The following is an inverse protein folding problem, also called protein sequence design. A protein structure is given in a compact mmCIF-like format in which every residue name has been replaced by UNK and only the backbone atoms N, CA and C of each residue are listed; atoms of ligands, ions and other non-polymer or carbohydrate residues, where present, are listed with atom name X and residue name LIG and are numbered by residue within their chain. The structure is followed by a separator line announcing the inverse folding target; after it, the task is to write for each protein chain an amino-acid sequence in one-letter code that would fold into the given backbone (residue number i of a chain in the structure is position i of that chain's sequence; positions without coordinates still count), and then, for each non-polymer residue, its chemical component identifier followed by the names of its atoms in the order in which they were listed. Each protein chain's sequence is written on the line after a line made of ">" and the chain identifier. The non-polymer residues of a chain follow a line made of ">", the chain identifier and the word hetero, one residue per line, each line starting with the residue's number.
data_IF_965845477152
#
_entry.id   IF_965845477152
#
_cell.length_a   1.000
_cell.length_b   1.000
_cell.length_c   1.000
_cell.angle_alpha   90.00
_cell.angle_beta   90.00
_cell.angle_gamma   90.00
#
_symmetry.space_group_name_H-M   'P 1'
#
loop_
_entity.id
_entity.type
_entity.pdbx_description
1 polymer ?
#
# COMPACT_ATOMS: atom_id res chain seq x y z
N UNK A 1 0.27 -38.00 8.30
CA UNK A 1 -0.22 -37.05 7.44
C UNK A 1 -0.44 -36.06 7.48
N UNK A 2 -0.60 -35.33 6.43
CA UNK A 2 -0.22 -33.96 6.12
C UNK A 2 -1.85 -33.22 6.38
N UNK A 3 -1.83 -32.18 7.41
CA UNK A 3 -2.95 -31.59 7.62
C UNK A 3 -2.75 -30.23 6.60
N UNK A 4 -4.14 -29.85 5.59
CA UNK A 4 -4.13 -29.23 4.84
C UNK A 4 -5.08 -28.26 5.62
N UNK A 5 -4.26 -27.10 5.83
CA UNK A 5 -5.00 -26.42 6.46
C UNK A 5 -5.75 -25.06 5.61
N UNK A 6 -7.06 -24.89 5.37
CA UNK A 6 -7.83 -24.42 4.67
C UNK A 6 -7.74 -22.84 5.02
N UNK A 7 -6.87 -21.91 4.54
CA UNK A 7 -7.21 -20.77 4.19
C UNK A 7 -8.42 -20.27 3.88
N UNK A 8 -8.57 -19.59 5.18
CA UNK A 8 -10.11 -18.99 5.12
C UNK A 8 -9.81 -17.23 4.96
N UNK A 9 -10.54 -17.02 3.30
CA UNK A 9 -10.24 -15.16 3.14
C UNK A 9 -11.03 -14.49 3.83
N UNK A 10 -10.51 -13.71 4.81
CA UNK A 10 -10.96 -12.86 5.59
C UNK A 10 -11.07 -11.52 4.39
N UNK A 11 -12.64 -11.00 4.90
CA UNK A 11 -13.20 -9.86 4.13
C UNK A 11 -12.26 -8.66 4.35
N UNK A 12 -11.93 -8.29 3.65
CA UNK A 12 -11.14 -6.79 3.81
C UNK A 12 -12.26 -5.74 4.79
N UNK A 13 -11.67 -5.65 6.05
CA UNK A 13 -11.98 -4.38 7.06
C UNK A 13 -11.72 -3.27 5.84
N UNK A 14 -12.29 -1.94 5.37
CA UNK A 14 -12.74 -0.71 5.00
C UNK A 14 -11.94 -0.57 6.38
N UNK A 15 -10.71 0.08 6.56
CA UNK A 15 -9.39 1.03 7.20
C UNK A 15 -9.61 2.56 7.05
N UNK A 16 -9.97 3.14 8.14
CA UNK A 16 -9.85 4.65 8.11
C UNK A 16 -8.63 5.40 7.41
N UNK A 17 -7.47 4.72 7.60
CA UNK A 17 -6.44 4.81 7.14
C UNK A 17 -5.36 3.51 6.96
N UNK A 18 -3.95 4.30 6.78
CA UNK A 18 -2.98 3.36 6.43
C UNK A 18 -2.39 2.44 8.24
N UNK A 19 -2.09 1.07 7.73
CA UNK A 19 -1.46 0.56 8.60
C UNK A 19 -0.40 0.75 9.46
N UNK A 20 0.00 0.41 10.39
CA UNK A 20 1.60 0.72 11.33
C UNK A 20 2.54 0.55 10.06
N UNK A 21 2.35 -0.97 9.14
CA UNK A 21 3.29 -1.84 8.53
C UNK A 21 3.13 -0.58 7.01
N UNK A 22 2.19 -0.30 6.72
CA UNK A 22 2.29 0.21 5.40
C UNK A 22 2.71 2.09 5.38
N UNK A 23 2.67 2.47 6.74
CA UNK A 23 3.14 3.79 7.10
C UNK A 23 4.48 3.97 6.98
N UNK A 24 4.77 2.28 7.75
CA UNK A 24 6.61 1.86 8.11
C UNK A 24 7.41 2.07 6.27
N UNK A 25 6.35 1.00 5.78
CA UNK A 25 6.37 1.07 4.57
C UNK A 25 7.15 2.31 3.89
N UNK A 26 5.80 3.20 3.67
CA UNK A 26 6.06 4.43 3.21
C UNK A 26 7.33 5.70 3.70
N UNK A 27 7.43 5.33 4.66
CA UNK A 27 8.14 6.20 5.22
C UNK A 27 9.65 5.69 4.74
N UNK A 28 9.92 4.70 5.35
CA UNK A 28 11.43 3.92 4.22
C UNK A 28 11.21 4.35 2.81
N UNK A 29 10.18 4.21 2.15
CA UNK A 29 9.98 4.67 0.53
C UNK A 29 10.57 6.27 0.34
N UNK A 30 9.59 7.24 1.55
CA UNK A 30 9.38 8.21 1.15
C UNK A 30 10.90 9.00 0.46
N UNK A 31 12.22 8.83 1.06
CA UNK A 31 13.95 8.77 1.51
C UNK A 31 14.03 9.26 -0.49
N UNK A 32 13.29 8.24 -1.38
CA UNK A 32 13.63 8.23 -2.69
C UNK A 32 12.89 8.79 -3.32
N UNK A 33 11.57 9.82 -2.95
CA UNK A 33 10.81 9.96 -3.89
C UNK A 33 10.11 11.49 -3.05
N UNK A 34 9.61 12.23 -4.13
CA UNK A 34 9.31 13.52 -3.78
C UNK A 34 7.56 13.62 -2.66
N UNK A 35 7.65 14.42 -2.46
CA UNK A 35 6.29 14.77 -1.24
C UNK A 35 4.92 14.50 -2.10
N UNK A 36 5.19 14.81 -3.38
CA UNK A 36 4.02 14.44 -4.26
C UNK A 36 3.99 13.44 -4.64
N UNK A 37 4.92 12.63 -4.97
CA UNK A 37 4.56 11.20 -5.14
C UNK A 37 4.53 10.37 -3.75
N UNK A 38 4.79 10.72 -3.32
CA UNK A 38 4.23 10.10 -1.76
C UNK A 38 2.82 10.16 -1.16
N UNK A 39 2.16 11.51 -1.46
CA UNK A 39 1.00 11.98 -1.08
C UNK A 39 0.30 10.96 -2.19
N UNK A 40 0.46 10.88 -3.45
CA UNK A 40 -0.24 10.15 -4.43
C UNK A 40 -0.68 8.88 -3.81
N UNK A 41 0.45 8.29 -3.47
CA UNK A 41 0.93 6.41 -3.68
C UNK A 41 -0.05 6.53 -1.90
N UNK A 42 0.19 7.55 -0.68
CA UNK A 42 -0.85 7.38 0.33
C UNK A 42 -2.62 7.13 -0.06
N UNK A 43 -2.40 8.19 -0.86
CA UNK A 43 -4.29 8.07 -1.15
C UNK A 43 -4.75 6.85 -1.66
N UNK A 44 -3.83 6.34 -2.95
CA UNK A 44 -4.07 5.30 -3.59
C UNK A 44 -4.27 3.78 -2.60
N UNK A 45 -2.92 3.87 -1.69
CA UNK A 45 -3.26 2.45 -0.27
C UNK A 45 -4.43 3.04 0.32
N UNK A 46 -5.07 4.27 0.87
CA UNK A 46 -6.49 4.35 1.43
C UNK A 46 -7.09 4.08 0.75
N UNK A 47 -7.38 3.88 -0.91
CA UNK A 47 -8.35 3.23 -1.25
C UNK A 47 -8.29 1.54 -1.56
N UNK A 48 -7.50 1.49 -1.00
CA UNK A 48 -7.41 -0.46 -1.21
C UNK A 48 -6.34 -0.61 -1.75
N UNK A 49 -5.77 0.54 -2.81
CA UNK A 49 -4.11 -0.08 -3.66
C UNK A 49 -3.82 -0.95 -2.82
N UNK A 50 -2.72 -2.20 -3.51
CA UNK A 50 -1.29 -2.31 -2.86
C UNK A 50 -0.68 -1.45 -3.49
N UNK A 51 0.74 -1.51 -2.47
CA UNK A 51 1.74 -0.83 -2.53
C UNK A 51 2.23 -0.30 -3.96
N UNK A 52 2.55 -2.35 -4.70
CA UNK A 52 2.99 -1.90 -6.22
C UNK A 52 1.59 -1.45 -7.11
N UNK A 53 0.68 -1.47 -6.90
CA UNK A 53 0.20 -0.64 -8.00
C UNK A 53 0.11 0.57 -7.46
N UNK A 54 0.00 1.05 -5.98
CA UNK A 54 0.10 2.72 -5.90
C UNK A 54 1.06 3.12 -6.72
N UNK A 55 2.55 2.34 -6.46
CA UNK A 55 3.80 2.72 -7.22
C UNK A 55 3.50 3.17 -8.57
N UNK A 56 3.38 1.88 -9.14
CA UNK A 56 3.10 1.79 -11.02
C UNK A 56 2.47 3.09 -11.21
N UNK A 57 1.05 3.58 -10.30
CA UNK A 57 0.40 4.60 -11.08
C UNK A 57 0.57 5.94 -10.17
N UNK A 58 1.32 6.23 -9.24
CA UNK A 58 2.15 7.30 -9.09
C UNK A 58 3.47 7.34 -10.03
N UNK A 59 3.92 6.56 -10.38
CA UNK A 59 5.07 6.75 -11.06
C UNK A 59 4.33 7.77 -12.68
N UNK A 60 3.11 7.01 -13.17
CA UNK A 60 2.69 7.24 -14.59
C UNK A 60 2.38 8.61 -14.40
N UNK A 61 1.85 8.91 -12.75
CA UNK A 61 0.87 10.24 -12.54
C UNK A 61 1.70 11.58 -12.12
N UNK A 62 2.78 10.96 -11.66
CA UNK A 62 3.36 12.58 -10.79
C UNK A 62 4.86 11.99 -11.23
N UNK A 63 5.83 11.00 -11.74
CA UNK A 63 7.23 10.88 -11.65
C UNK A 63 7.45 10.53 -10.20
N UNK A 64 8.56 10.96 -10.15
CA UNK A 64 9.63 10.54 -8.60
C UNK A 64 9.12 11.54 -8.23
#
# INVERSE_FOLDING_TARGET
>A
MAYKKKRVKKKPIRKKGLTKRQEASMKRHAKHHTAKHMKYMKNLMMKGSTFTAAHKKAQKAVGR
#
